data_IF_183170870130
#
_entry.id   IF_183170870130
#
_cell.length_a   1.000
_cell.length_b   1.000
_cell.length_c   1.000
_cell.angle_alpha   90.00
_cell.angle_beta   90.00
_cell.angle_gamma   90.00
#
_symmetry.space_group_name_H-M   'P 1'
#
loop_
_entity.id
_entity.type
_entity.pdbx_description
1 polymer ?
#
# COMPACT_ATOMS: atom_id res chain seq x y z
N UNK A 1 -10.27 20.65 -34.09
CA UNK A 1 -10.45 21.03 -32.71
C UNK A 1 -10.24 19.29 -31.92
N UNK A 2 -10.96 18.40 -32.04
CA UNK A 2 -11.48 17.09 -31.55
C UNK A 2 -10.33 16.26 -31.95
N UNK A 3 -9.11 16.01 -32.23
CA UNK A 3 -8.21 15.44 -33.05
C UNK A 3 -7.51 15.17 -32.03
N UNK A 4 -6.76 16.75 -31.32
CA UNK A 4 -5.62 16.89 -30.04
C UNK A 4 -7.15 16.26 -28.82
N UNK A 5 -7.94 16.65 -28.60
CA UNK A 5 -8.78 15.61 -27.44
C UNK A 5 -8.24 14.00 -27.33
N UNK A 6 -8.76 13.25 -28.56
CA UNK A 6 -8.13 11.72 -28.49
C UNK A 6 -6.67 11.94 -28.42
N UNK A 7 -5.80 12.45 -28.57
CA UNK A 7 -4.23 12.29 -28.42
C UNK A 7 -4.11 12.50 -27.40
N UNK A 8 -4.11 13.50 -26.23
CA UNK A 8 -4.39 13.75 -24.88
C UNK A 8 -5.07 12.51 -24.01
N UNK A 9 -6.19 12.00 -24.35
CA UNK A 9 -6.82 11.12 -23.83
C UNK A 9 -6.09 9.70 -23.65
N UNK A 10 -5.55 9.24 -25.06
CA UNK A 10 -4.20 8.25 -25.50
C UNK A 10 -3.45 8.38 -24.45
N UNK A 11 -2.59 9.34 -24.24
CA UNK A 11 -1.35 9.97 -23.63
C UNK A 11 -1.89 9.73 -22.14
N UNK A 12 -2.95 10.27 -21.94
CA UNK A 12 -3.21 10.00 -20.15
C UNK A 12 -3.65 8.53 -19.81
N UNK A 13 -4.23 8.19 -21.19
CA UNK A 13 -4.16 6.49 -20.50
C UNK A 13 -3.32 5.95 -20.55
N UNK A 14 -2.15 5.66 -21.48
CA UNK A 14 -0.86 5.27 -21.35
C UNK A 14 -0.05 5.65 -19.93
N UNK A 15 -0.01 6.95 -20.25
CA UNK A 15 0.53 7.28 -18.65
C UNK A 15 0.06 6.56 -17.37
N UNK A 16 -0.87 6.29 -17.16
CA UNK A 16 -1.86 5.82 -16.16
C UNK A 16 -1.76 4.38 -16.20
N UNK A 17 -1.39 3.42 -17.62
CA UNK A 17 -1.25 2.12 -17.78
C UNK A 17 -0.01 1.76 -17.12
N UNK A 18 1.27 2.76 -17.64
CA UNK A 18 2.70 2.94 -16.82
C UNK A 18 3.00 2.92 -15.66
N UNK A 19 1.73 3.51 -14.98
CA UNK A 19 1.80 3.83 -13.46
C UNK A 19 1.34 2.62 -12.77
N UNK A 20 0.47 2.27 -13.18
CA UNK A 20 -0.21 0.87 -13.02
C UNK A 20 0.76 -0.47 -12.89
N UNK A 21 1.85 -0.66 -14.25
CA UNK A 21 2.62 -1.45 -14.22
C UNK A 21 3.57 -1.03 -13.10
N UNK A 22 4.09 0.13 -13.19
CA UNK A 22 5.30 0.54 -12.07
C UNK A 22 4.73 0.40 -10.19
N UNK A 23 3.46 0.69 -10.38
CA UNK A 23 2.91 0.03 -8.99
C UNK A 23 2.83 -1.19 -8.44
N UNK A 24 2.12 -2.02 -9.67
CA UNK A 24 2.08 -3.42 -10.01
C UNK A 24 3.83 -4.26 -9.42
N UNK A 25 4.80 -3.35 -10.29
CA UNK A 25 6.18 -3.84 -10.31
C UNK A 25 7.23 -3.63 -8.87
N UNK A 26 6.94 -2.10 -7.83
CA UNK A 26 7.09 -2.01 -7.09
C UNK A 26 6.39 -3.20 -5.86
N UNK A 27 4.82 -3.59 -6.14
CA UNK A 27 4.14 -4.31 -5.07
C UNK A 27 5.16 -5.81 -5.14
N UNK A 28 5.37 -6.27 -6.78
CA UNK A 28 5.97 -7.50 -6.81
C UNK A 28 7.39 -7.40 -5.82
N UNK A 29 8.06 -6.18 -6.17
CA UNK A 29 9.57 -6.33 -5.55
C UNK A 29 9.18 -6.03 -3.98
N UNK A 30 8.23 -5.32 -3.71
CA UNK A 30 7.95 -5.35 -1.69
C UNK A 30 7.38 -6.96 -1.36
N UNK A 31 6.71 -7.48 -2.33
CA UNK A 31 6.39 -8.72 -1.48
C UNK A 31 7.81 -9.69 -1.82
N UNK A 32 8.09 -9.55 -2.83
CA UNK A 32 9.33 -10.76 -3.57
C UNK A 32 10.38 -10.29 -2.49
N UNK A 33 10.58 -8.83 -2.08
CA UNK A 33 12.05 -8.80 -0.75
C UNK A 33 11.17 -9.67 0.27
N UNK A 34 10.05 -9.40 0.81
CA UNK A 34 9.01 -9.60 2.35
C UNK A 34 9.75 -11.50 1.97
N UNK A 35 9.31 -12.27 1.10
CA UNK A 35 9.27 -13.53 0.20
C UNK A 35 10.67 -13.86 0.21
N UNK A 36 11.68 -13.73 -0.28
CA UNK A 36 12.91 -13.78 0.11
C UNK A 36 13.73 -13.33 1.52
N UNK A 37 13.34 -12.38 1.86
CA UNK A 37 14.17 -12.83 3.58
C UNK A 37 13.50 -13.53 4.42
N UNK A 38 12.26 -13.98 4.26
CA UNK A 38 11.70 -14.90 4.87
C UNK A 38 12.18 -16.57 3.81
N UNK A 39 12.12 -16.57 3.02
CA UNK A 39 12.78 -17.56 2.32
C UNK A 39 14.66 -17.94 2.47
N UNK A 40 15.05 -17.25 2.27
CA UNK A 40 16.60 -17.01 2.55
C UNK A 40 16.96 -17.29 4.38
N UNK A 41 15.89 -17.42 5.39
CA UNK A 41 16.00 -17.35 6.87
C UNK A 41 16.13 -18.97 7.23
N UNK A 42 15.54 -19.61 6.12
CA UNK A 42 14.84 -21.03 5.99
C UNK A 42 13.66 -21.25 6.67
N UNK A 43 12.93 -20.51 6.28
CA UNK A 43 11.58 -20.18 7.67
C UNK A 43 10.10 -20.99 6.84
N UNK A 44 10.61 -21.60 6.66
CA UNK A 44 9.01 -22.32 6.56
C UNK A 44 8.12 -22.90 8.32
N UNK A 45 7.55 -21.49 8.48
CA UNK A 45 6.91 -21.63 9.77
C UNK A 45 6.91 -20.37 10.48
N UNK A 46 6.01 -20.30 11.80
CA UNK A 46 5.43 -19.05 12.48
C UNK A 46 6.64 -18.12 13.34
N UNK A 47 7.79 -19.43 13.60
CA UNK A 47 9.40 -19.03 14.17
C UNK A 47 9.77 -17.95 13.39
N UNK A 48 10.29 -18.95 11.68
CA UNK A 48 10.77 -17.71 10.88
C UNK A 48 10.18 -16.54 10.11
N UNK A 49 8.85 -16.42 10.01
CA UNK A 49 8.32 -14.98 10.26
C UNK A 49 8.64 -14.16 10.87
N UNK A 50 8.62 -14.80 12.27
CA UNK A 50 8.96 -13.70 13.84
C UNK A 50 10.15 -13.32 13.58
N UNK A 51 11.34 -14.18 12.90
CA UNK A 51 12.81 -13.65 13.20
C UNK A 51 12.83 -12.26 11.92
N UNK A 52 12.39 -12.73 10.80
CA UNK A 52 11.86 -12.12 9.20
C UNK A 52 11.51 -10.52 10.27
N UNK A 53 10.07 -10.55 10.63
CA UNK A 53 10.05 -9.50 11.46
C UNK A 53 10.64 -8.50 11.93
N UNK A 54 11.50 -9.39 13.64
CA UNK A 54 12.46 -8.90 14.58
C UNK A 54 13.57 -8.17 13.83
N UNK A 55 14.18 -8.60 12.54
CA UNK A 55 14.84 -8.59 11.84
C UNK A 55 14.60 -7.02 10.95
N UNK A 56 13.52 -7.05 10.26
CA UNK A 56 13.18 -5.51 9.63
C UNK A 56 12.76 -5.15 10.90
N UNK A 57 12.37 -4.83 12.06
CA UNK A 57 11.69 -4.05 12.99
C UNK A 57 13.56 -3.44 13.82
N UNK A 58 14.47 -4.11 13.91
CA UNK A 58 15.62 -4.10 14.53
C UNK A 58 16.30 -2.52 13.94
N UNK A 59 15.93 -2.19 12.58
CA UNK A 59 16.59 -1.31 11.58
C UNK A 59 15.63 0.35 12.83
N UNK A 60 14.91 0.25 13.23
CA UNK A 60 13.72 1.22 14.28
C UNK A 60 13.87 0.77 15.90
N UNK A 61 14.94 -0.35 16.36
CA UNK A 61 15.02 -0.49 17.52
C UNK A 61 13.68 -1.34 18.00
N UNK A 62 12.75 -1.43 17.70
CA UNK A 62 11.48 -2.32 17.98
C UNK A 62 11.24 -3.32 17.92
N UNK A 63 11.87 -4.54 16.97
CA UNK A 63 11.57 -5.92 17.08
C UNK A 63 10.34 -6.27 16.28
N UNK A 64 9.71 -7.18 16.15
CA UNK A 64 8.68 -7.80 15.51
C UNK A 64 7.25 -7.02 15.11
N UNK A 65 7.16 -6.20 16.55
CA UNK A 65 5.69 -5.11 15.99
C UNK A 65 5.98 -3.96 15.42
N UNK A 66 7.45 -3.66 15.10
CA UNK A 66 7.79 -2.52 14.69
C UNK A 66 8.48 -3.11 13.05
N UNK A 67 8.74 -4.46 12.98
CA UNK A 67 8.95 -5.03 11.90
C UNK A 67 7.67 -4.95 11.31
N UNK A 68 6.44 -4.99 11.34
CA UNK A 68 4.87 -5.10 11.19
C UNK A 68 5.37 -3.65 10.56
N UNK A 69 5.46 -2.46 11.42
CA UNK A 69 5.15 -0.66 10.67
C UNK A 69 6.30 -0.98 9.74
N UNK A 70 7.43 -1.54 9.95
CA UNK A 70 8.47 -0.73 8.82
C UNK A 70 7.75 -1.39 7.68
N UNK A 71 7.62 -2.91 7.47
CA UNK A 71 7.42 -3.87 6.68
C UNK A 71 5.88 -3.06 5.52
N UNK A 72 4.60 -2.85 6.96
CA UNK A 72 3.58 -1.99 6.28
C UNK A 72 3.72 -0.67 5.78
N UNK A 73 4.72 0.18 6.34
CA UNK A 73 4.90 1.59 5.92
C UNK A 73 5.31 1.54 5.08
N UNK A 74 6.19 0.64 4.39
CA UNK A 74 7.10 0.96 2.87
C UNK A 74 6.21 1.23 1.73
N UNK A 75 5.48 0.08 1.91
CA UNK A 75 4.13 0.07 0.73
C UNK A 75 3.31 1.40 1.08
N UNK A 76 2.99 1.39 1.98
CA UNK A 76 2.12 3.22 2.61
C UNK A 76 2.69 4.38 1.76
N UNK A 77 4.27 4.62 1.98
CA UNK A 77 4.94 5.57 1.46
C UNK A 77 5.20 5.30 -0.40
N UNK A 78 5.53 4.39 -0.51
CA UNK A 78 5.46 4.24 -1.97
C UNK A 78 3.70 4.35 -2.77
N UNK A 79 2.83 3.73 -2.13
CA UNK A 79 1.42 4.07 -2.90
C UNK A 79 1.16 5.74 -2.29
N UNK A 80 1.71 6.21 -1.66
CA UNK A 80 1.68 7.83 -1.96
C UNK A 80 2.61 9.01 -2.25
N UNK A 81 3.32 8.17 -2.76
CA UNK A 81 4.51 8.56 -3.63
C UNK A 81 3.91 8.95 -4.89
N UNK A 82 2.89 7.45 -5.68
CA UNK A 82 2.54 6.98 -6.43
C UNK A 82 1.44 7.86 -6.72
N UNK A 83 0.59 8.11 -5.64
CA UNK A 83 -0.45 8.67 -5.69
C UNK A 83 -0.44 10.29 -6.14
N UNK A 84 0.87 10.82 -5.75
CA UNK A 84 1.32 11.73 -5.40
C UNK A 84 1.59 12.69 -6.99
N UNK A 85 2.13 11.90 -7.15
CA UNK A 85 2.64 11.63 -8.67
C UNK A 85 1.23 11.49 -9.87
N UNK A 86 0.34 10.69 -9.81
CA UNK A 86 -0.92 10.28 -10.53
C UNK A 86 -1.76 12.37 -10.19
N UNK A 87 -2.25 12.77 -8.67
CA UNK A 87 -2.69 13.39 -8.62
C UNK A 87 -1.81 14.57 -8.63
N UNK A 88 -0.96 14.45 -9.45
CA UNK A 88 0.22 16.27 -8.96
C UNK A 88 -0.80 17.09 -9.50
N UNK A 89 -0.72 18.40 -9.06
CA UNK A 89 -1.13 19.68 -9.35
C UNK A 89 -0.95 20.45 -10.46
N UNK A 90 -1.74 20.89 -11.42
CA UNK A 90 -1.17 21.13 -12.63
C UNK A 90 -2.01 21.88 -12.88
N UNK A 91 -1.33 23.85 -13.17
CA UNK A 91 -1.59 24.95 -13.15
C UNK A 91 -2.64 25.32 -14.19
N UNK A 92 -2.57 24.61 -15.45
CA UNK A 92 -3.58 24.48 -16.59
C UNK A 92 -4.74 23.74 -15.96
N UNK A 93 -5.01 22.95 -15.00
CA UNK A 93 -6.74 22.87 -14.52
C UNK A 93 -7.10 23.80 -13.95
N UNK A 94 -8.76 22.94 -14.19
CA UNK A 94 -9.83 24.17 -13.43
C UNK A 94 -9.41 23.57 -12.12
N UNK A 95 -10.15 24.95 -11.33
CA UNK A 95 -10.16 24.74 -9.47
C UNK A 95 -10.83 23.91 -8.97
N UNK A 96 -11.84 23.02 -9.51
CA UNK A 96 -12.31 22.10 -9.02
C UNK A 96 -11.64 20.91 -9.28
N UNK A 97 -11.04 20.56 -10.72
CA UNK A 97 -10.33 19.57 -11.21
C UNK A 97 -8.77 19.76 -10.23
N UNK A 98 -8.36 20.56 -9.59
CA UNK A 98 -6.99 21.10 -8.80
C UNK A 98 -7.56 20.89 -7.47
N UNK A 99 -8.70 21.11 -6.77
CA UNK A 99 -9.30 20.89 -5.41
C UNK A 99 -9.24 19.34 -4.99
N UNK A 100 -10.22 18.28 -6.27
CA UNK A 100 -10.17 17.01 -6.17
C UNK A 100 -9.25 15.99 -5.86
N UNK A 101 -7.83 16.81 -6.78
CA UNK A 101 -6.53 15.77 -6.62
C UNK A 101 -6.38 16.15 -5.22
N UNK A 102 -6.20 17.15 -4.62
CA UNK A 102 -5.61 18.13 -3.19
C UNK A 102 -6.32 16.88 -2.08
N UNK A 103 -7.58 16.84 -2.57
CA UNK A 103 -8.25 15.74 -1.47
C UNK A 103 -8.08 14.45 -1.37
N UNK A 104 -7.61 13.85 -2.73
CA UNK A 104 -7.25 12.69 -2.96
C UNK A 104 -6.01 12.65 -2.31
N UNK A 105 -4.74 13.52 -2.78
CA UNK A 105 -3.66 12.90 -1.90
C UNK A 105 -3.46 13.14 -0.39
N UNK A 106 -4.65 14.39 0.10
CA UNK A 106 -4.94 14.00 1.75
C UNK A 106 -5.33 12.58 2.14
N UNK A 107 -6.02 12.41 1.41
CA UNK A 107 -7.15 10.84 1.73
C UNK A 107 -6.26 10.11 2.05
N UNK A 108 -5.55 10.03 0.91
CA UNK A 108 -4.46 8.70 0.79
C UNK A 108 -3.46 9.01 1.78
N UNK A 109 -3.22 10.07 2.87
CA UNK A 109 -2.44 9.74 3.66
C UNK A 109 -2.75 9.40 4.82
N UNK A 110 -4.50 9.23 5.07
CA UNK A 110 -5.41 9.14 6.19
C UNK A 110 -5.54 7.80 6.03
N UNK A 111 -5.67 7.07 4.27
CA UNK A 111 -5.81 6.09 4.00
C UNK A 111 -4.30 4.88 4.87
N UNK A 112 -3.28 5.34 4.26
CA UNK A 112 -1.85 4.70 4.86
C UNK A 112 -2.31 4.88 6.42
N UNK A 113 -2.22 5.74 6.87
CA UNK A 113 -2.47 5.79 8.13
C UNK A 113 -3.44 4.35 9.07
N UNK A 114 -4.45 4.64 8.93
CA UNK A 114 -5.45 3.93 8.74
C UNK A 114 -5.51 2.47 8.48
N UNK A 115 -4.74 2.20 7.60
CA UNK A 115 -4.32 1.02 6.86
C UNK A 115 -3.87 0.40 7.94
N UNK A 116 -2.24 0.99 8.34
CA UNK A 116 -1.32 0.68 9.18
C UNK A 116 -1.51 0.10 10.45
N UNK A 117 -2.43 1.28 10.72
CA UNK A 117 -2.81 0.92 12.59
C UNK A 117 -4.25 -0.70 12.13
N UNK A 118 -4.86 -0.47 11.31
CA UNK A 118 -5.64 -1.67 11.42
C UNK A 118 -4.80 -2.89 11.11
N UNK A 119 -3.71 -2.98 10.12
CA UNK A 119 -3.23 -3.61 10.41
C UNK A 119 -2.41 -4.50 11.98
N UNK A 120 -2.06 -3.27 12.40
CA UNK A 120 -1.44 -3.26 13.90
C UNK A 120 -2.45 -4.03 14.84
N UNK A 121 -3.84 -4.22 14.67
CA UNK A 121 -4.62 -4.03 15.67
C UNK A 121 -5.37 -5.45 15.49
N UNK A 122 -5.41 -5.82 13.95
CA UNK A 122 -5.28 -7.65 13.94
C UNK A 122 -4.54 -8.49 13.86
N UNK A 123 -3.27 -8.11 14.26
CA UNK A 123 -2.08 -8.65 14.53
C UNK A 123 -1.56 -9.26 15.89
N UNK A 124 -2.54 -7.79 16.64
CA UNK A 124 -2.16 -7.73 17.88
C UNK A 124 -0.59 -7.62 18.44
N UNK A 125 0.01 -7.29 20.03
CA UNK A 125 1.14 -6.86 19.63
C UNK A 125 1.79 -7.43 20.55
N UNK A 126 1.25 -8.74 20.37
CA UNK A 126 2.64 -10.02 21.26
C UNK A 126 3.10 -11.28 20.30
N UNK A 127 3.54 -11.62 20.76
CA UNK A 127 4.44 -12.44 19.27
C UNK A 127 3.43 -13.50 19.40
N UNK A 128 2.57 -13.95 20.07
CA UNK A 128 1.22 -15.29 19.80
C UNK A 128 0.15 -14.76 19.05
N UNK A 129 0.00 -12.86 19.79
CA UNK A 129 -1.40 -12.04 18.58
C UNK A 129 -0.60 -12.06 17.25
N UNK A 130 0.28 -11.65 16.96
CA UNK A 130 1.17 -11.51 15.57
C UNK A 130 1.08 -13.06 14.98
N UNK A 131 1.05 -14.04 15.24
CA UNK A 131 1.41 -15.21 14.49
C UNK A 131 -0.36 -15.96 14.68
N UNK A 132 -1.34 -15.83 15.41
CA UNK A 132 -2.84 -15.84 15.20
C UNK A 132 -3.16 -15.09 14.41
N UNK A 133 -2.49 -13.40 14.82
CA UNK A 133 -3.40 -12.74 13.38
C UNK A 133 -3.21 -13.38 12.03
N UNK A 134 -1.79 -13.84 11.84
CA UNK A 134 -1.01 -13.70 10.26
C UNK A 134 -1.98 -14.93 10.06
N UNK A 135 -1.99 -15.98 10.75
CA UNK A 135 -2.73 -17.63 10.69
C UNK A 135 -3.96 -16.87 10.39
N UNK A 136 -4.58 -16.26 10.90
CA UNK A 136 -6.38 -16.22 10.86
C UNK A 136 -6.52 -15.14 8.99
N UNK A 137 -5.74 -14.28 8.69
CA UNK A 137 -6.05 -13.45 7.26
C UNK A 137 -5.38 -14.00 7.00
N UNK A 138 -4.93 -15.01 6.71
CA UNK A 138 -3.82 -15.87 5.66
C UNK A 138 -4.63 -17.21 5.18
N UNK A 139 -5.58 -17.75 6.05
CA UNK A 139 -6.33 -19.21 6.28
C UNK A 139 -7.37 -18.28 5.50
N UNK A 140 -7.85 -17.29 5.36
CA UNK A 140 -9.37 -16.74 4.47
C UNK A 140 -8.81 -17.32 3.09
N UNK A 141 -7.82 -17.22 2.58
CA UNK A 141 -7.31 -17.28 1.27
C UNK A 141 -6.69 -18.66 1.27
N UNK A 142 -6.19 -19.48 2.43
CA UNK A 142 -5.82 -20.66 2.30
C UNK A 142 -4.60 -20.49 2.33
N UNK A 143 -3.83 -19.67 2.76
CA UNK A 143 -2.21 -19.49 2.18
C UNK A 143 -1.64 -19.64 3.92
N UNK A 144 -2.28 -19.82 4.77
CA UNK A 144 -1.60 -20.26 6.06
C UNK A 144 -1.03 -18.30 6.77
N UNK A 145 0.10 -18.66 7.57
CA UNK A 145 0.74 -17.44 8.20
C UNK A 145 1.29 -16.72 7.22
N UNK A 146 2.09 -17.89 6.06
CA UNK A 146 2.67 -16.52 5.06
C UNK A 146 2.29 -15.77 4.28
N UNK A 147 0.72 -15.90 3.73
CA UNK A 147 -0.60 -15.71 2.93
C UNK A 147 -0.64 -13.78 3.77
N UNK A 148 -0.81 -14.40 5.08
CA UNK A 148 -1.34 -13.45 5.92
C UNK A 148 -0.27 -12.24 6.19
N UNK A 149 1.14 -12.52 6.52
CA UNK A 149 2.12 -11.80 6.48
C UNK A 149 2.03 -10.52 5.04
N UNK A 150 1.60 -11.50 3.97
CA UNK A 150 1.76 -10.93 2.86
C UNK A 150 0.70 -9.91 2.51
N UNK A 151 -0.46 -10.47 2.62
CA UNK A 151 -1.80 -9.73 3.38
C UNK A 151 -1.83 -8.56 3.81
N UNK A 152 -0.98 -8.27 4.98
CA UNK A 152 -0.99 -7.33 6.28
C UNK A 152 0.11 -6.37 5.67
N UNK A 153 1.08 -6.75 5.04
CA UNK A 153 2.41 -6.18 4.28
C UNK A 153 1.56 -5.02 3.24
N UNK A 154 0.54 -5.74 2.37
CA UNK A 154 0.55 -4.70 1.45
C UNK A 154 -1.32 -4.17 2.14
N UNK A 155 -2.27 -4.53 2.92
CA UNK A 155 -2.96 -3.52 3.19
C UNK A 155 -2.78 -2.18 3.62
N UNK A 156 -2.12 -1.58 4.22
CA UNK A 156 -2.01 -0.08 3.86
C UNK A 156 -1.85 0.54 3.00
N UNK A 157 -0.84 -0.17 1.56
CA UNK A 157 -0.68 0.93 0.55
C UNK A 157 -1.96 0.81 -0.06
N UNK A 158 -3.17 -0.72 0.09
CA UNK A 158 -4.32 -0.46 -0.92
C UNK A 158 -5.22 0.61 -0.25
N UNK A 159 -4.99 0.28 1.30
CA UNK A 159 -6.29 1.23 1.83
C UNK A 159 -5.87 2.75 1.28
N UNK A 160 -4.76 3.26 1.51
CA UNK A 160 -4.20 4.42 0.51
C UNK A 160 -4.49 4.92 -1.04
N UNK A 161 -4.41 3.76 -1.58
CA UNK A 161 -4.54 4.08 -3.19
C UNK A 161 -6.33 4.02 -3.03
N UNK A 162 -7.00 3.15 -2.62
CA UNK A 162 -8.37 2.89 -2.58
C UNK A 162 -9.35 4.38 -1.85
N UNK A 163 -8.75 4.55 -0.75
CA UNK A 163 -9.71 5.90 -0.21
C UNK A 163 -8.99 7.61 -0.85
N UNK A 164 -7.68 7.44 -1.69
CA UNK A 164 -7.35 8.57 -1.67
C UNK A 164 -7.94 8.46 -3.41
N UNK A 165 -7.52 7.92 -4.32
CA UNK A 165 -8.40 7.72 -5.57
C UNK A 165 -10.30 7.68 -5.21
N UNK A 166 -10.91 7.10 -4.56
CA UNK A 166 -12.03 7.15 -3.74
C UNK A 166 -12.55 8.44 -3.59
N UNK A 167 -11.96 8.95 -2.63
CA UNK A 167 -11.88 10.83 -2.49
C UNK A 167 -11.69 11.31 -3.77
N UNK A 168 -10.66 11.34 -4.32
CA UNK A 168 -10.55 12.02 -5.70
C UNK A 168 -12.03 12.35 -6.93
N UNK A 169 -12.62 10.72 -6.66
CA UNK A 169 -13.49 10.69 -7.87
C UNK A 169 -15.35 11.15 -7.25
N UNK A 170 -15.20 10.84 -6.26
CA UNK A 170 -16.26 11.29 -5.26
C UNK A 170 -16.38 13.00 -5.04
N UNK A 171 -15.15 13.84 -5.08
CA UNK A 171 -15.20 14.82 -4.74
C UNK A 171 -15.14 15.56 -6.34
N UNK A 172 -14.86 14.72 -7.13
CA UNK A 172 -14.77 15.72 -8.67
C UNK A 172 -16.19 15.26 -9.06
N UNK A 173 -16.65 14.45 -8.55
CA UNK A 173 -18.64 13.97 -9.12
C UNK A 173 -19.59 14.90 -8.22
N UNK A 174 -19.09 15.16 -7.47
CA UNK A 174 -19.86 16.15 -6.70
C UNK A 174 -19.64 17.96 -7.13
N UNK A 175 -18.27 18.32 -7.96
CA UNK A 175 -18.15 19.54 -8.43
C UNK A 175 -18.19 19.53 -9.94
N UNK A 176 -18.77 18.50 -10.60
CA UNK A 176 -19.75 18.89 -11.99
C UNK A 176 -20.76 18.75 -11.90
#
# INVERSE_FOLDING_TARGET
MERNNHIEKFEQAAKLHQTVEDVATIGKTVVGTVAATSAAAGLSGGAGIMSGLAAAGSVVGGGAVAGIGVLGGAPAVVAKMTMDQVLKDDENLPNSEREARAVGRTMTTVGAVAGTAASLSVTGLSAAGITSGLAAIGGTVGGGMLAGAAITVAAPAVAASAIGYGAYQVWKWLSE
#
